data_IF_770463572970
#
_entry.id   IF_770463572970
#
_cell.length_a   1.000
_cell.length_b   1.000
_cell.length_c   1.000
_cell.angle_alpha   90.00
_cell.angle_beta   90.00
_cell.angle_gamma   90.00
#
_symmetry.space_group_name_H-M   'P 1'
#
loop_
_entity.id
_entity.type
_entity.pdbx_description
1 polymer ?
#
# COMPACT_ATOMS: atom_id res chain seq x y z
N UNK A 1 39.65 -15.91 16.25
CA UNK A 1 39.28 -15.08 14.92
C UNK A 1 37.54 -15.01 15.08
N UNK A 2 36.79 -13.63 15.61
CA UNK A 2 35.94 -12.65 15.89
C UNK A 2 35.22 -12.19 14.80
N UNK A 3 34.52 -12.83 14.20
CA UNK A 3 33.72 -12.30 13.25
C UNK A 3 32.91 -10.56 13.28
N UNK A 4 33.15 -9.57 12.39
CA UNK A 4 32.84 -8.63 13.10
C UNK A 4 31.32 -8.20 12.86
N UNK A 5 30.28 -8.03 13.96
CA UNK A 5 29.17 -8.01 13.92
C UNK A 5 29.04 -6.36 13.40
N UNK A 6 29.38 -6.13 12.19
CA UNK A 6 29.15 -4.84 11.68
C UNK A 6 27.58 -4.77 11.74
N UNK A 7 27.00 -4.37 13.37
CA UNK A 7 25.44 -3.47 13.44
C UNK A 7 25.83 -2.73 12.69
N UNK A 8 24.96 -2.53 11.29
CA UNK A 8 24.89 -1.48 10.25
C UNK A 8 23.63 -0.78 10.83
N UNK A 9 23.99 0.56 11.51
CA UNK A 9 23.02 1.80 11.74
C UNK A 9 21.85 1.70 10.79
N UNK A 10 20.31 1.73 11.73
CA UNK A 10 19.29 1.53 10.76
C UNK A 10 19.15 2.74 10.03
N UNK A 11 19.17 2.58 8.79
CA UNK A 11 18.43 3.42 8.01
C UNK A 11 17.31 4.17 7.55
N UNK A 12 17.16 5.33 7.99
CA UNK A 12 15.62 6.04 8.55
C UNK A 12 15.25 6.07 6.88
N UNK A 13 14.35 4.89 6.47
CA UNK A 13 13.76 4.65 4.89
C UNK A 13 12.49 5.76 4.94
N UNK A 14 11.51 5.75 5.51
CA UNK A 14 10.35 6.70 5.85
C UNK A 14 10.26 7.35 6.90
N UNK A 15 9.90 8.39 6.96
CA UNK A 15 9.55 9.55 8.13
C UNK A 15 8.09 8.82 8.69
N UNK A 16 8.03 9.23 10.39
CA UNK A 16 7.23 9.39 10.87
C UNK A 16 5.67 9.35 10.36
N UNK A 17 5.46 10.72 9.72
CA UNK A 17 4.68 10.95 9.14
C UNK A 17 4.04 10.28 7.64
N UNK A 18 4.79 9.85 7.62
CA UNK A 18 4.86 8.77 6.18
C UNK A 18 4.04 7.74 6.51
N UNK A 19 4.61 6.88 7.37
CA UNK A 19 4.14 5.96 8.00
C UNK A 19 2.05 5.99 8.40
N UNK A 20 2.05 7.18 9.39
CA UNK A 20 0.90 7.08 9.41
C UNK A 20 -0.27 7.69 8.38
N UNK A 21 0.54 8.11 7.45
CA UNK A 21 -0.69 8.38 6.35
C UNK A 21 -0.78 7.33 5.52
N UNK A 22 -0.05 6.33 5.22
CA UNK A 22 0.19 5.57 4.79
C UNK A 22 -1.06 4.20 5.67
N UNK A 23 -0.30 3.70 6.94
CA UNK A 23 -1.52 3.31 7.99
C UNK A 23 -3.00 3.79 7.55
N UNK A 24 -3.25 4.71 7.29
CA UNK A 24 -4.54 5.89 7.18
C UNK A 24 -5.51 5.24 6.24
N UNK A 25 -4.33 5.44 5.31
CA UNK A 25 -4.92 4.82 3.92
C UNK A 25 -5.08 3.72 3.66
N UNK A 26 -4.34 2.50 4.42
CA UNK A 26 -4.58 1.41 4.52
C UNK A 26 -5.63 1.07 5.12
N UNK A 27 -5.96 1.33 6.48
CA UNK A 27 -7.14 0.99 7.38
C UNK A 27 -8.56 1.54 6.76
N UNK A 28 -8.29 2.68 5.94
CA UNK A 28 -9.69 3.06 5.16
C UNK A 28 -9.95 2.40 4.17
N UNK A 29 -8.98 2.52 3.22
CA UNK A 29 -8.99 1.20 2.04
C UNK A 29 -9.45 -0.03 2.42
N UNK A 30 -9.39 -0.74 4.09
CA UNK A 30 -9.70 -2.45 4.27
C UNK A 30 -11.48 -1.65 4.24
N UNK A 31 -11.32 -0.78 4.93
CA UNK A 31 -13.17 -0.41 5.30
C UNK A 31 -13.89 -0.77 4.18
N UNK A 32 -13.24 0.18 3.11
CA UNK A 32 -14.26 1.10 1.98
C UNK A 32 -14.10 -0.27 0.88
N UNK A 33 -13.18 -1.40 0.95
CA UNK A 33 -12.92 -2.85 0.04
C UNK A 33 -14.26 -3.82 1.07
N UNK A 34 -13.94 -3.70 2.32
CA UNK A 34 -15.14 -4.70 2.67
C UNK A 34 -16.47 -4.64 2.65
N UNK A 35 -17.08 -3.16 3.15
CA UNK A 35 -18.07 -2.74 2.96
C UNK A 35 -18.43 -2.33 1.34
N UNK A 36 -18.05 -2.23 0.66
CA UNK A 36 -17.85 -1.82 -1.15
C UNK A 36 -18.13 -3.18 -1.59
N UNK A 37 -17.47 -4.67 -0.91
CA UNK A 37 -18.12 -6.29 -1.69
C UNK A 37 -19.25 -6.21 -1.17
N UNK A 38 -19.59 -6.12 0.57
CA UNK A 38 -21.02 -6.12 1.55
C UNK A 38 -21.92 -5.35 0.20
N UNK A 39 -21.86 -4.43 -0.52
CA UNK A 39 -22.69 -3.40 -1.51
C UNK A 39 -22.80 -4.30 -2.75
N UNK A 40 -21.91 -5.30 -3.33
CA UNK A 40 -21.90 -5.31 -4.66
C UNK A 40 -22.30 -7.12 -4.85
N UNK A 41 -21.78 -7.53 -3.63
CA UNK A 41 -22.43 -8.88 -4.24
C UNK A 41 -23.03 -9.84 -2.94
N UNK A 42 -24.23 -10.07 -3.09
CA UNK A 42 -25.54 -10.49 -1.73
C UNK A 42 -25.18 -11.45 -0.84
N UNK A 43 -23.77 -12.49 -1.39
CA UNK A 43 -23.22 -13.48 -0.32
C UNK A 43 -22.39 -12.81 0.32
N UNK A 44 -22.01 -11.50 0.42
CA UNK A 44 -21.19 -10.92 1.21
C UNK A 44 -21.90 -9.77 2.07
N UNK A 45 -22.94 -9.77 1.86
CA UNK A 45 -24.02 -8.42 2.70
C UNK A 45 -23.66 -8.92 4.03
N UNK A 46 -23.59 -10.12 4.89
CA UNK A 46 -22.95 -10.18 6.67
C UNK A 46 -21.86 -9.59 6.74
N UNK A 47 -20.76 -8.94 5.70
CA UNK A 47 -19.61 -7.65 6.20
C UNK A 47 -20.48 -6.57 6.37
N UNK A 48 -21.74 -5.90 6.29
CA UNK A 48 -21.96 -4.96 6.59
C UNK A 48 -22.01 -4.88 8.32
N UNK A 49 -22.00 -5.89 8.56
CA UNK A 49 -21.98 -5.57 10.03
C UNK A 49 -20.83 -4.85 10.94
N UNK A 50 -20.10 -4.81 9.92
CA UNK A 50 -18.41 -4.32 10.18
C UNK A 50 -18.90 -2.42 10.67
N UNK A 51 -19.37 -1.89 9.49
CA UNK A 51 -20.29 -0.89 10.17
C UNK A 51 -21.57 -0.76 10.82
N UNK A 52 -22.20 -1.93 10.89
CA UNK A 52 -23.18 -1.53 11.84
C UNK A 52 -24.45 -2.10 11.12
N UNK A 53 -24.49 -2.52 9.90
CA UNK A 53 -25.27 -3.11 9.03
C UNK A 53 -25.78 -2.28 8.26
N UNK A 54 -26.72 -2.53 6.88
CA UNK A 54 -26.87 -2.30 5.61
C UNK A 54 -26.70 -0.67 5.67
N UNK A 55 -28.14 -0.05 6.12
CA UNK A 55 -28.01 1.18 6.45
C UNK A 55 -26.96 2.29 7.01
N UNK A 56 -25.97 1.78 7.82
CA UNK A 56 -25.23 1.79 8.67
C UNK A 56 -23.43 2.03 7.47
N UNK A 57 -23.91 1.39 6.22
CA UNK A 57 -23.18 0.98 5.89
C UNK A 57 -23.23 1.87 4.20
N UNK A 58 -24.06 1.88 4.34
CA UNK A 58 -24.62 2.96 3.12
C UNK A 58 -24.41 4.07 3.51
N UNK A 59 -24.60 5.04 4.56
CA UNK A 59 -24.04 5.92 5.09
C UNK A 59 -22.90 6.04 5.32
N UNK A 60 -21.95 5.67 5.80
CA UNK A 60 -20.56 5.84 6.20
C UNK A 60 -19.79 5.66 4.84
N UNK A 61 -19.74 4.56 4.14
CA UNK A 61 -19.32 3.86 3.42
C UNK A 61 -18.37 5.05 1.94
N UNK A 62 -19.36 6.44 1.98
CA UNK A 62 -18.80 7.76 1.13
C UNK A 62 -18.01 8.06 1.82
N UNK A 63 -18.37 8.43 3.05
CA UNK A 63 -17.69 8.95 4.05
C UNK A 63 -15.91 8.90 4.06
N UNK A 64 -16.30 7.27 4.63
CA UNK A 64 -14.95 7.13 4.75
C UNK A 64 -13.77 6.87 3.46
N UNK A 65 -14.60 6.90 2.01
CA UNK A 65 -14.14 7.07 0.64
C UNK A 65 -13.77 8.59 0.70
N UNK A 66 -14.45 9.62 1.02
CA UNK A 66 -13.55 10.91 1.42
C UNK A 66 -12.08 10.49 2.06
N UNK A 67 -12.56 10.05 3.36
CA UNK A 67 -10.62 10.14 4.10
C UNK A 67 -9.99 9.73 3.70
N UNK A 68 -10.38 8.44 2.68
CA UNK A 68 -9.12 7.73 1.73
C UNK A 68 -8.62 8.35 0.77
N UNK A 69 -9.74 9.15 0.05
CA UNK A 69 -9.30 9.77 -1.28
C UNK A 69 -8.15 11.09 -1.00
N UNK A 70 -8.14 11.64 0.12
CA UNK A 70 -7.42 13.04 0.59
C UNK A 70 -6.36 12.23 1.56
N UNK A 71 -6.32 11.47 2.40
CA UNK A 71 -4.77 10.71 2.65
C UNK A 71 -4.27 10.02 1.70
N UNK A 72 -4.54 9.31 0.83
CA UNK A 72 -4.10 9.09 -0.40
C UNK A 72 -3.45 9.84 -1.42
N UNK A 73 -4.32 11.02 -1.76
CA UNK A 73 -4.09 11.89 -2.69
C UNK A 73 -2.73 12.65 -1.60
N UNK A 74 -2.57 13.21 -0.53
CA UNK A 74 -1.61 13.39 -0.01
C UNK A 74 -0.33 12.65 -0.09
N UNK A 75 -0.49 11.12 0.27
CA UNK A 75 0.56 10.43 0.03
C UNK A 75 0.78 10.69 -1.27
N UNK A 76 0.36 9.96 -2.29
CA UNK A 76 0.68 10.08 -4.17
C UNK A 76 1.57 11.40 -3.83
N UNK A 77 1.02 12.74 -3.69
CA UNK A 77 2.24 13.64 -4.05
C UNK A 77 3.64 13.81 -3.59
N UNK A 78 3.35 13.01 -2.37
CA UNK A 78 4.80 13.19 -1.82
C UNK A 78 5.56 12.16 -2.45
N UNK A 79 5.26 10.75 -2.66
CA UNK A 79 5.41 9.75 -3.44
C UNK A 79 6.05 9.70 -4.97
N UNK A 80 5.27 10.79 -5.56
CA UNK A 80 5.51 11.23 -6.85
C UNK A 80 6.77 10.99 -7.37
N UNK A 81 7.74 11.78 -7.07
CA UNK A 81 8.82 12.16 -7.21
C UNK A 81 10.17 10.58 -7.56
N UNK A 82 9.28 9.89 -6.56
CA UNK A 82 10.32 8.89 -6.19
C UNK A 82 9.68 6.88 -7.31
N UNK A 83 8.46 7.48 -7.40
CA UNK A 83 7.40 6.23 -7.96
C UNK A 83 7.87 7.38 -9.60
N UNK A 84 8.47 7.81 -10.21
CA UNK A 84 8.37 8.34 -11.61
C UNK A 84 9.06 6.82 -12.53
N UNK A 85 8.90 7.05 -13.90
CA UNK A 85 8.54 5.53 -14.44
C UNK A 85 10.60 6.01 -15.04
N UNK A 86 11.71 5.43 -14.35
CA UNK A 86 12.67 5.35 -15.59
C UNK A 86 12.89 4.64 -16.10
N UNK A 87 14.38 4.47 -17.19
CA UNK A 87 14.88 3.79 -18.21
C UNK A 87 15.25 2.13 -17.16
N UNK A 88 15.52 2.11 -16.14
CA UNK A 88 15.79 1.07 -15.64
C UNK A 88 14.70 0.38 -15.24
N UNK A 89 13.36 0.89 -15.03
CA UNK A 89 11.91 0.26 -14.60
C UNK A 89 11.73 -0.74 -15.73
N UNK A 90 11.81 -0.44 -17.24
CA UNK A 90 12.35 -1.35 -18.12
C UNK A 90 12.87 -2.61 -18.20
N UNK A 91 14.41 -2.25 -17.35
CA UNK A 91 14.74 -3.49 -17.67
C UNK A 91 14.38 -4.49 -16.66
N UNK A 92 13.92 -3.90 -15.31
CA UNK A 92 13.76 -4.78 -14.12
C UNK A 92 12.03 -5.35 -14.53
N UNK A 93 11.45 -4.67 -15.84
CA UNK A 93 10.34 -5.61 -16.32
C UNK A 93 10.41 -6.65 -17.00
N UNK A 94 11.60 -6.62 -17.94
CA UNK A 94 12.19 -7.58 -18.78
C UNK A 94 12.40 -8.35 -18.34
N UNK A 95 12.80 -9.17 -16.84
CA UNK A 95 13.33 -9.81 -15.86
C UNK A 95 12.79 -9.88 -14.89
N UNK A 96 10.99 -10.28 -14.82
CA UNK A 96 9.76 -10.59 -13.87
C UNK A 96 9.97 -11.72 -13.94
N UNK A 97 10.55 -12.33 -14.30
CA UNK A 97 10.78 -14.25 -14.24
C UNK A 97 11.93 -13.84 -13.06
N UNK A 98 12.95 -13.21 -13.00
CA UNK A 98 14.28 -13.49 -12.18
C UNK A 98 13.86 -12.57 -11.07
N UNK A 99 13.21 -11.54 -11.22
CA UNK A 99 12.39 -10.93 -9.96
C UNK A 99 11.97 -12.23 -8.83
N UNK A 100 10.57 -12.90 -9.87
CA UNK A 100 9.81 -13.62 -8.59
C UNK A 100 10.82 -14.66 -8.21
N UNK A 101 11.63 -15.30 -9.26
CA UNK A 101 12.48 -16.29 -8.40
C UNK A 101 13.66 -15.94 -7.41
N UNK A 102 13.31 -14.63 -6.88
CA UNK A 102 14.39 -13.86 -5.89
C UNK A 102 15.71 -14.22 -6.43
N UNK A 103 16.02 -14.71 -7.45
CA UNK A 103 17.47 -14.17 -8.53
C UNK A 103 17.99 -12.91 -8.55
N UNK A 104 18.16 -12.15 -7.58
CA UNK A 104 18.38 -10.73 -7.77
C UNK A 104 19.48 -10.31 -7.96
N UNK A 105 20.76 -11.42 -8.51
CA UNK A 105 22.15 -10.91 -8.86
C UNK A 105 22.26 -11.38 -10.15
N UNK A 106 20.63 -11.47 -11.03
CA UNK A 106 20.61 -11.32 -12.18
C UNK A 106 20.26 -10.08 -13.07
N UNK A 107 19.68 -9.11 -11.73
CA UNK A 107 18.65 -8.02 -12.51
C UNK A 107 19.95 -6.68 -12.18
N UNK A 108 19.86 -5.88 -13.12
CA UNK A 108 20.55 -4.53 -13.12
C UNK A 108 20.64 -3.85 -11.49
N UNK A 109 21.61 -3.42 -11.08
CA UNK A 109 21.49 -2.47 -9.60
C UNK A 109 20.58 -1.73 -9.85
N UNK A 110 19.51 -2.00 -8.83
CA UNK A 110 18.58 -0.93 -8.85
C UNK A 110 19.10 0.20 -8.19
N UNK A 111 19.27 1.87 -8.55
CA UNK A 111 20.18 3.02 -8.00
C UNK A 111 19.79 3.75 -6.56
#
# INVERSE_FOLDING_TARGET
MTKPTTSRPMLQRYTASQRINHWLTALTFILLAVSGLALFHPSFYWMSHLLGGGPWTRILHPFIGVVMFISFTIFSIRMIPQNLFIRQDFIWMRHVKEVLNDEGDKIPPVG
#
